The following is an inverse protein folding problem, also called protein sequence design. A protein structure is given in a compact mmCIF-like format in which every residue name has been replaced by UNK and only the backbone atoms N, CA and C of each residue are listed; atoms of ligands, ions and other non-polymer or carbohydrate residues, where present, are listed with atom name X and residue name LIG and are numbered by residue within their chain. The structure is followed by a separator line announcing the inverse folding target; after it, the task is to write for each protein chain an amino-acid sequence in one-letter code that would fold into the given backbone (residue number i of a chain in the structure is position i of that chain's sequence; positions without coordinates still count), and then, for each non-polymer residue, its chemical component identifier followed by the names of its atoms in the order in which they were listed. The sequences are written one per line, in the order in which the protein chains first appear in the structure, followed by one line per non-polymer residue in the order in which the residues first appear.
data_IF_105714968277
#
_entry.id   IF_105714968277
#
_cell.length_a   1.000
_cell.length_b   1.000
_cell.length_c   1.000
_cell.angle_alpha   90.00
_cell.angle_beta   90.00
_cell.angle_gamma   90.00
#
_symmetry.space_group_name_H-M   'P 1'
#
loop_
_entity.id
_entity.type
_entity.pdbx_description
1 polymer ?
#
# COMPACT_ATOMS: atom_id res chain seq x y z
N UNK A 1 -28.80 -56.21 -75.97
CA UNK A 1 -27.59 -56.17 -74.81
C UNK A 1 -28.06 -55.34 -73.63
N UNK A 2 -28.09 -55.52 -72.52
CA UNK A 2 -28.65 -55.04 -70.97
C UNK A 2 -27.15 -54.90 -70.33
N UNK A 3 -26.78 -53.94 -69.87
CA UNK A 3 -26.31 -53.69 -68.93
C UNK A 3 -26.55 -53.99 -67.61
N UNK A 4 -26.36 -54.61 -66.40
CA UNK A 4 -26.91 -54.31 -65.02
C UNK A 4 -26.62 -53.07 -64.42
N UNK A 5 -27.56 -52.71 -63.83
CA UNK A 5 -27.34 -51.81 -62.59
C UNK A 5 -27.02 -52.11 -61.20
N UNK A 6 -25.60 -51.65 -60.44
CA UNK A 6 -25.24 -51.68 -59.31
C UNK A 6 -25.82 -50.64 -58.53
N UNK A 7 -26.86 -50.93 -57.93
CA UNK A 7 -27.24 -50.52 -56.72
C UNK A 7 -26.03 -50.37 -55.28
N UNK A 8 -25.68 -49.22 -55.01
CA UNK A 8 -24.73 -48.87 -54.11
C UNK A 8 -25.50 -48.52 -53.09
N UNK A 9 -25.40 -49.49 -51.96
CA UNK A 9 -26.17 -48.86 -50.70
C UNK A 9 -25.39 -48.02 -49.91
N UNK A 10 -26.03 -46.89 -49.59
CA UNK A 10 -24.19 -46.13 -49.20
C UNK A 10 -25.26 -46.07 -47.50
N UNK A 11 -24.60 -46.68 -46.31
CA UNK A 11 -24.84 -46.83 -45.22
C UNK A 11 -24.31 -45.40 -44.50
N UNK A 12 -24.89 -44.85 -43.89
CA UNK A 12 -25.17 -43.76 -43.23
C UNK A 12 -24.61 -44.04 -41.78
N UNK A 13 -23.56 -43.60 -41.54
CA UNK A 13 -23.26 -44.39 -40.01
C UNK A 13 -23.29 -42.57 -39.40
N UNK A 14 -24.20 -42.27 -38.57
CA UNK A 14 -24.44 -40.97 -37.81
C UNK A 14 -23.68 -41.92 -36.53
N UNK A 15 -22.62 -40.99 -36.35
CA UNK A 15 -22.15 -40.46 -35.15
C UNK A 15 -22.36 -39.76 -34.21
N UNK A 16 -23.24 -40.26 -33.19
CA UNK A 16 -23.85 -38.89 -32.38
C UNK A 16 -22.63 -38.82 -31.49
N UNK A 17 -22.21 -37.87 -31.68
CA UNK A 17 -21.81 -36.61 -30.96
C UNK A 17 -22.38 -36.42 -29.53
N UNK A 18 -22.56 -37.28 -28.11
CA UNK A 18 -22.69 -36.70 -26.96
C UNK A 18 -21.87 -35.70 -26.38
N UNK A 19 -22.13 -34.56 -26.66
CA UNK A 19 -21.97 -33.59 -25.77
C UNK A 19 -21.81 -33.96 -24.65
N UNK A 20 -20.92 -34.39 -23.69
CA UNK A 20 -20.66 -34.41 -22.59
C UNK A 20 -20.20 -32.88 -22.19
N UNK A 21 -21.61 -32.48 -21.30
CA UNK A 21 -20.99 -31.69 -20.52
C UNK A 21 -20.12 -31.53 -19.51
N UNK A 22 -18.88 -31.39 -19.57
CA UNK A 22 -17.93 -31.12 -17.80
C UNK A 22 -18.53 -30.31 -17.11
N UNK A 23 -19.54 -30.71 -15.86
CA UNK A 23 -19.53 -30.34 -14.72
C UNK A 23 -18.22 -29.88 -14.12
N UNK A 24 -17.40 -28.50 -13.93
CA UNK A 24 -16.30 -28.36 -13.36
C UNK A 24 -16.74 -29.16 -12.33
N UNK A 25 -15.55 -29.88 -11.73
CA UNK A 25 -15.72 -30.62 -10.50
C UNK A 25 -15.39 -29.41 -9.35
N UNK A 26 -16.67 -29.46 -8.35
CA UNK A 26 -17.25 -28.14 -7.64
C UNK A 26 -15.64 -28.31 -5.98
N UNK A 27 -15.55 -29.85 -6.48
CA UNK A 27 -14.56 -30.11 -5.20
C UNK A 27 -12.99 -29.64 -5.58
N UNK A 28 -12.75 -29.74 -6.61
CA UNK A 28 -11.12 -28.75 -7.37
C UNK A 28 -10.98 -27.40 -7.05
N UNK A 29 -12.61 -26.52 -6.55
CA UNK A 29 -12.25 -25.20 -5.93
C UNK A 29 -12.48 -25.34 -4.65
N UNK A 30 -12.60 -26.13 -3.78
CA UNK A 30 -12.47 -26.42 -2.40
C UNK A 30 -10.63 -26.51 -2.00
N UNK A 31 -9.90 -26.94 -3.03
CA UNK A 31 -8.16 -27.32 -3.14
C UNK A 31 -7.87 -26.36 -2.98
N UNK A 32 -8.21 -24.46 -2.27
CA UNK A 32 -7.06 -23.80 -2.05
C UNK A 32 -6.59 -23.86 -1.69
N UNK A 33 -4.88 -24.15 -1.73
CA UNK A 33 -3.91 -24.61 -0.74
C UNK A 33 -3.99 -24.10 0.32
N UNK A 34 -3.80 -24.41 1.69
CA UNK A 34 -3.94 -23.67 2.69
C UNK A 34 -2.64 -22.07 2.99
N UNK A 35 -2.12 -22.26 2.20
CA UNK A 35 -0.67 -21.17 2.11
C UNK A 35 -1.26 -20.47 1.59
N UNK A 36 -1.80 -20.12 0.66
CA UNK A 36 -2.56 -18.87 -0.38
C UNK A 36 -3.62 -18.36 0.33
N UNK A 37 -4.09 -18.84 1.20
CA UNK A 37 -4.95 -18.21 1.88
C UNK A 37 -3.92 -17.49 3.44
N UNK A 38 -3.06 -18.10 3.90
CA UNK A 38 -2.28 -17.28 5.09
C UNK A 38 -0.84 -16.13 4.48
N UNK A 39 -0.98 -16.56 2.75
CA UNK A 39 -0.02 -15.34 2.93
C UNK A 39 -1.09 -13.90 2.52
N UNK A 40 -2.24 -14.53 1.72
CA UNK A 40 -3.20 -13.51 1.68
C UNK A 40 -3.40 -12.34 3.13
N UNK A 41 -3.69 -13.32 4.10
CA UNK A 41 -4.40 -12.71 5.14
C UNK A 41 -3.07 -12.15 5.73
N UNK A 42 -1.37 -12.23 5.76
CA UNK A 42 -0.52 -11.89 6.05
C UNK A 42 -0.22 -10.54 5.23
N UNK A 43 -0.50 -10.43 4.09
CA UNK A 43 -0.32 -9.07 3.48
C UNK A 43 -1.75 -8.38 3.71
N UNK A 44 -2.65 -8.47 4.06
CA UNK A 44 -3.76 -7.94 4.41
C UNK A 44 -3.63 -6.99 6.10
N UNK A 45 -2.84 -7.73 6.91
CA UNK A 45 -2.09 -7.12 8.38
C UNK A 45 -1.13 -6.48 7.82
N UNK A 46 -0.25 -6.80 7.35
CA UNK A 46 1.12 -6.04 7.10
C UNK A 46 0.19 -4.34 6.25
N UNK A 47 -0.34 -4.76 5.67
CA UNK A 47 -1.11 -3.39 4.72
C UNK A 47 -2.01 -2.47 5.67
N UNK A 48 -3.09 -3.18 6.70
CA UNK A 48 -3.32 -2.14 7.86
C UNK A 48 -2.62 -1.71 9.10
N UNK A 49 -1.38 -2.43 9.45
CA UNK A 49 -0.45 -1.76 10.26
C UNK A 49 0.38 -0.58 9.36
N UNK A 50 0.39 -0.75 7.97
CA UNK A 50 0.80 0.17 7.36
C UNK A 50 -0.32 1.19 7.51
N UNK A 51 -0.76 1.65 6.98
CA UNK A 51 -2.43 2.61 7.24
C UNK A 51 -2.45 3.17 8.76
N UNK A 52 -2.32 2.35 9.18
CA UNK A 52 -2.35 2.84 10.88
C UNK A 52 -1.58 3.98 11.40
N UNK A 53 -0.27 3.16 10.69
CA UNK A 53 1.36 3.96 11.15
C UNK A 53 0.95 5.24 10.46
N UNK A 54 0.52 5.45 9.04
CA UNK A 54 0.15 6.68 8.57
C UNK A 54 -1.04 7.71 9.62
N UNK A 55 -1.84 7.19 9.38
CA UNK A 55 -2.97 7.52 10.04
C UNK A 55 -2.59 8.33 11.41
N UNK A 56 -1.50 7.37 12.08
CA UNK A 56 -0.70 8.02 13.70
C UNK A 56 0.32 9.43 13.43
N UNK A 57 0.80 9.09 12.18
CA UNK A 57 1.57 10.31 11.65
C UNK A 57 0.90 11.36 11.75
N UNK A 58 0.06 11.29 10.71
CA UNK A 58 -1.43 12.42 10.84
C UNK A 58 -1.78 12.70 11.69
N UNK A 59 -2.27 12.50 12.77
CA UNK A 59 -2.95 12.95 13.48
C UNK A 59 -1.55 13.59 14.51
N UNK A 60 -0.48 12.98 15.10
CA UNK A 60 0.17 13.55 15.20
C UNK A 60 0.91 15.03 14.59
N UNK A 61 0.82 15.22 13.43
CA UNK A 61 1.16 16.50 12.64
C UNK A 61 0.40 17.36 13.05
N UNK A 62 -1.27 16.84 12.74
CA UNK A 62 -2.37 17.83 12.83
C UNK A 62 -2.07 18.45 14.49
N UNK A 63 -1.69 17.66 15.81
CA UNK A 63 -1.68 17.96 16.83
C UNK A 63 -0.64 18.66 17.57
N UNK A 64 0.30 18.76 16.51
CA UNK A 64 1.84 19.33 16.45
C UNK A 64 2.14 18.15 17.61
N UNK A 65 2.42 17.47 17.67
CA UNK A 65 2.85 16.06 18.73
C UNK A 65 3.29 14.74 18.26
N UNK A 66 4.26 14.54 17.44
CA UNK A 66 4.63 13.46 17.06
C UNK A 66 5.20 12.15 18.50
N UNK A 67 5.31 12.68 19.74
CA UNK A 67 5.37 11.83 20.80
C UNK A 67 5.25 10.63 20.66
N UNK A 68 4.06 10.44 20.57
CA UNK A 68 3.57 9.21 20.04
C UNK A 68 4.11 8.08 18.85
N UNK A 69 4.07 8.81 18.20
CA UNK A 69 4.86 8.11 17.12
C UNK A 69 6.07 7.66 17.14
N UNK A 70 6.95 8.38 18.00
CA UNK A 70 8.61 8.45 17.78
C UNK A 70 9.41 6.74 17.71
N UNK A 71 8.43 6.45 18.64
CA UNK A 71 8.75 4.60 18.61
C UNK A 71 8.60 3.60 17.38
N UNK A 72 7.84 4.54 16.52
CA UNK A 72 7.79 4.04 15.31
C UNK A 72 8.88 4.54 13.81
N UNK A 73 9.49 5.73 14.69
CA UNK A 73 10.82 5.83 13.34
C UNK A 73 12.02 4.90 13.45
N UNK A 74 12.90 4.49 12.36
CA UNK A 74 13.95 3.70 12.38
C UNK A 74 14.98 5.11 13.37
N UNK A 75 15.89 4.09 13.33
CA UNK A 75 17.30 4.02 14.51
C UNK A 75 18.00 5.69 13.36
N UNK A 76 17.32 5.57 12.34
CA UNK A 76 18.31 6.77 11.14
C UNK A 76 17.21 6.45 10.34
N UNK A 77 16.92 8.30 10.23
CA UNK A 77 15.29 8.87 9.71
C UNK A 77 16.59 9.38 8.75
N UNK A 78 16.14 9.05 7.07
CA UNK A 78 16.57 10.32 6.31
C UNK A 78 15.26 11.93 6.48
N UNK A 79 15.79 12.86 6.49
CA UNK A 79 14.80 14.24 6.76
C UNK A 79 15.22 15.50 5.69
N UNK A 80 14.53 16.01 5.21
CA UNK A 80 15.03 16.93 3.89
C UNK A 80 13.57 18.04 4.44
N UNK A 81 14.16 19.01 5.13
CA UNK A 81 13.19 20.12 5.63
C UNK A 81 13.29 21.53 5.09
N UNK A 82 12.39 22.43 4.48
CA UNK A 82 12.00 23.61 3.52
C UNK A 82 13.23 24.30 4.65
N UNK A 83 12.83 24.10 6.04
CA UNK A 83 13.74 24.55 7.06
C UNK A 83 15.26 24.86 7.11
N UNK A 84 15.73 23.85 6.59
CA UNK A 84 17.19 23.78 5.87
C UNK A 84 17.70 22.61 6.40
N UNK A 85 17.28 21.85 7.36
CA UNK A 85 17.55 20.79 7.93
C UNK A 85 17.69 19.16 6.76
N UNK A 86 18.47 18.85 6.39
CA UNK A 86 18.76 17.61 5.36
C UNK A 86 19.71 16.76 5.69
N UNK A 87 19.95 15.36 6.12
CA UNK A 87 20.60 14.34 6.52
C UNK A 87 19.95 13.39 6.98
N UNK A 88 20.54 12.30 7.14
CA UNK A 88 19.85 10.90 8.49
C UNK A 88 20.05 11.90 9.70
N UNK A 89 19.11 11.36 10.52
CA UNK A 89 19.10 11.74 12.08
C UNK A 89 18.42 10.58 13.07
N UNK A 90 18.91 10.41 14.03
CA UNK A 90 18.41 10.05 15.23
C UNK A 90 16.75 9.75 15.03
N UNK A 91 15.91 8.79 15.49
CA UNK A 91 14.32 9.26 16.02
C UNK A 91 14.21 9.85 16.58
N UNK A 92 15.21 10.32 17.94
CA UNK A 92 14.87 11.09 19.03
C UNK A 92 15.08 12.85 18.14
N UNK A 93 16.51 12.95 17.40
CA UNK A 93 16.59 14.14 16.50
C UNK A 93 15.62 14.47 15.53
N UNK A 94 15.39 13.78 14.88
CA UNK A 94 13.64 13.78 14.15
C UNK A 94 12.59 14.24 14.13
N UNK A 95 12.56 13.74 15.55
CA UNK A 95 10.93 14.39 16.18
C UNK A 95 11.43 15.49 16.75
N UNK A 96 12.69 15.83 17.31
CA UNK A 96 12.69 17.07 17.84
C UNK A 96 12.70 18.32 16.48
N UNK A 97 13.18 17.80 15.36
CA UNK A 97 13.19 18.66 14.33
C UNK A 97 11.78 19.11 13.70
N UNK A 98 11.23 17.55 13.54
CA UNK A 98 9.65 17.96 13.20
C UNK A 98 9.17 18.76 14.27
N UNK A 99 9.04 18.48 15.81
CA UNK A 99 8.04 19.10 16.84
C UNK A 99 8.44 21.03 16.48
N UNK A 100 10.04 21.23 16.38
CA UNK A 100 10.32 22.38 16.34
C UNK A 100 9.60 23.17 15.04
N UNK A 101 9.49 22.71 13.45
CA UNK A 101 8.76 22.82 12.51
C UNK A 101 7.81 23.33 13.09
N UNK A 102 6.86 22.46 13.74
CA UNK A 102 5.20 22.42 13.60
C UNK A 102 4.78 23.13 14.75
N UNK A 103 5.29 22.94 15.97
CA UNK A 103 5.63 24.45 16.71
C UNK A 103 5.42 25.52 16.40
N UNK A 104 6.04 25.93 15.73
CA UNK A 104 6.36 27.48 15.04
C UNK A 104 5.64 28.06 14.52
N UNK A 105 4.19 27.12 14.04
CA UNK A 105 3.71 27.53 13.06
C UNK A 105 1.78 26.96 13.79
N UNK A 106 1.14 27.64 13.61
CA UNK A 106 -0.32 28.12 13.95
C UNK A 106 -1.41 27.34 12.88
N UNK A 107 -2.34 26.87 13.52
CA UNK A 107 -3.46 26.19 12.50
C UNK A 107 -3.40 24.99 11.68
N UNK A 108 -2.84 23.85 11.84
CA UNK A 108 -2.19 23.15 11.40
C UNK A 108 -3.49 22.57 10.60
N UNK A 109 -3.55 22.29 9.40
CA UNK A 109 -4.22 21.33 8.68
C UNK A 109 -3.32 20.35 7.56
N UNK A 110 -3.90 19.02 7.55
CA UNK A 110 -2.70 18.23 7.34
C UNK A 110 -3.47 16.50 6.98
N UNK A 111 -3.21 16.24 6.04
CA UNK A 111 -3.76 15.05 5.03
C UNK A 111 -2.83 14.05 4.46
N UNK A 112 -3.02 12.97 4.45
CA UNK A 112 -2.28 12.47 3.49
C UNK A 112 -3.46 12.28 2.08
N UNK A 113 -3.42 12.94 1.21
CA UNK A 113 -3.94 12.69 -0.04
C UNK A 113 -3.44 11.49 -1.44
N UNK A 114 -2.49 11.41 -0.87
CA UNK A 114 -1.81 9.86 -2.36
C UNK A 114 -0.61 8.73 -1.26
N UNK A 115 -1.34 7.29 -0.85
CA UNK A 115 -0.79 6.30 -0.49
C UNK A 115 -0.06 5.35 -1.78
N UNK A 116 0.71 5.09 -1.73
CA UNK A 116 1.44 3.42 -1.94
C UNK A 116 1.25 2.24 -0.72
N UNK A 117 0.93 1.61 -0.47
CA UNK A 117 0.78 0.22 0.10
C UNK A 117 1.75 -1.19 -0.16
N UNK A 118 2.01 -1.00 -1.35
CA UNK A 118 2.26 -2.11 -2.15
C UNK A 118 3.72 -1.67 -2.44
N UNK A 119 4.86 -3.13 -1.78
CA UNK A 119 6.17 -2.81 -2.23
C UNK A 119 6.71 -2.68 -1.32
N UNK A 120 7.93 -3.00 -0.56
CA UNK A 120 9.28 -2.97 -0.04
C UNK A 120 9.44 -1.70 0.84
N UNK A 121 8.97 -0.73 0.15
CA UNK A 121 8.94 0.72 0.72
C UNK A 121 8.18 1.73 0.48
N UNK A 122 6.64 1.46 1.34
CA UNK A 122 5.21 2.48 1.57
C UNK A 122 5.45 3.81 1.55
N UNK A 123 5.01 4.60 0.39
CA UNK A 123 4.86 6.02 1.08
C UNK A 123 3.42 6.39 1.06
N UNK A 124 3.63 7.57 1.78
CA UNK A 124 2.39 8.83 1.59
C UNK A 124 2.66 10.01 1.17
N UNK A 125 2.03 10.69 0.42
CA UNK A 125 2.45 12.45 0.37
C UNK A 125 0.88 13.40 0.72
N UNK A 126 0.84 14.19 1.71
CA UNK A 126 -0.09 15.06 1.78
C UNK A 126 0.64 16.47 1.67
N UNK A 127 -0.80 17.52 2.48
CA UNK A 127 -0.69 19.02 2.11
C UNK A 127 -0.69 19.20 3.69
N UNK A 128 0.05 19.92 3.81
CA UNK A 128 -0.04 20.93 5.28
C UNK A 128 0.09 22.00 4.87
N UNK A 129 -1.23 22.43 5.42
CA UNK A 129 -1.61 24.23 5.66
C UNK A 129 -0.93 24.24 6.83
N UNK A 130 -1.06 25.75 7.00
CA UNK A 130 -0.54 26.02 8.48
C UNK A 130 -0.58 27.80 8.24
N UNK A 131 -0.57 28.69 9.18
CA UNK A 131 0.05 30.06 9.58
C UNK A 131 1.40 30.02 10.16
N UNK A 132 2.15 31.14 9.35
CA UNK A 132 3.36 31.48 9.80
C UNK A 132 3.33 32.82 9.43
N UNK A 133 3.52 33.83 10.55
CA UNK A 133 3.59 34.66 10.88
C UNK A 133 2.79 35.73 9.97
N UNK A 134 1.42 35.00 10.51
CA UNK A 134 0.06 36.01 9.60
C UNK A 134 -0.10 35.68 8.76
N UNK A 135 0.73 34.73 7.71
CA UNK A 135 0.34 34.51 6.32
C UNK A 135 0.03 32.62 6.50
N UNK A 136 -1.25 32.61 5.71
CA UNK A 136 -1.33 31.35 5.49
C UNK A 136 -0.18 30.88 4.13
N UNK A 137 -0.04 29.75 4.52
CA UNK A 137 1.20 28.95 3.99
C UNK A 137 1.23 27.06 3.99
N UNK A 138 1.31 26.71 2.21
CA UNK A 138 1.54 25.35 2.85
C UNK A 138 2.70 24.71 1.95
N UNK A 139 2.87 23.34 2.76
CA UNK A 139 3.98 22.57 2.17
C UNK A 139 3.59 21.46 1.74
N UNK A 140 4.65 20.71 1.04
CA UNK A 140 4.24 19.34 0.74
C UNK A 140 4.63 17.92 1.59
N UNK A 141 4.21 17.21 2.36
CA UNK A 141 5.04 16.14 3.24
C UNK A 141 4.77 14.72 2.47
N UNK A 142 6.59 14.25 2.52
CA UNK A 142 6.69 13.21 2.00
C UNK A 142 6.90 12.07 3.52
N UNK A 143 6.93 10.97 3.63
CA UNK A 143 6.56 10.06 4.45
C UNK A 143 7.23 8.76 4.11
N UNK A 144 8.10 7.86 3.84
CA UNK A 144 8.26 6.53 3.69
C UNK A 144 8.38 5.25 4.95
N UNK A 145 7.98 4.75 4.84
CA UNK A 145 8.15 3.43 5.66
C UNK A 145 9.43 2.04 5.36
N UNK A 146 9.72 1.76 5.93
CA UNK A 146 10.63 0.58 5.88
C UNK A 146 10.33 -0.57 6.47
N UNK A 147 10.24 -2.29 6.65
CA UNK A 147 10.30 -3.04 7.25
C UNK A 147 11.09 -3.55 7.74
N UNK A 148 11.26 -3.50 9.33
CA UNK A 148 12.74 -3.55 10.25
C UNK A 148 12.35 -4.03 11.41
N UNK A 149 12.95 -5.32 11.91
CA UNK A 149 12.83 -5.94 13.13
C UNK A 149 11.09 -6.31 13.28
N UNK A 150 10.62 -6.92 12.50
CA UNK A 150 9.26 -7.47 12.28
C UNK A 150 8.25 -6.02 12.47
N UNK A 151 8.73 -4.96 12.05
CA UNK A 151 7.87 -3.77 12.39
C UNK A 151 7.88 -3.16 10.89
N UNK A 152 6.98 -2.47 11.26
CA UNK A 152 6.95 -0.89 10.14
C UNK A 152 7.49 0.26 10.80
N UNK A 153 8.85 1.17 10.45
CA UNK A 153 9.07 2.19 10.90
C UNK A 153 9.15 3.47 9.82
N UNK A 154 9.12 4.30 10.29
CA UNK A 154 9.41 5.92 9.43
C UNK A 154 10.81 5.59 8.61
N UNK A 155 11.54 5.78 7.73
CA UNK A 155 12.91 5.97 7.43
C UNK A 155 12.99 7.11 6.18
N UNK A 156 11.91 7.73 6.31
CA UNK A 156 12.08 8.79 5.43
C UNK A 156 11.11 9.93 5.80
N UNK A 157 11.25 10.81 6.12
CA UNK A 157 10.10 12.24 6.41
C UNK A 157 10.92 13.01 5.61
N UNK A 158 10.13 14.07 4.66
CA UNK A 158 10.39 15.38 3.84
C UNK A 158 9.58 16.34 3.90
N UNK A 159 9.95 17.34 4.07
CA UNK A 159 8.81 18.69 3.93
C UNK A 159 9.26 19.69 3.20
N UNK A 160 8.66 19.86 1.81
CA UNK A 160 9.17 21.01 0.58
C UNK A 160 7.83 22.28 0.76
#
# INVERSE_FOLDING_TARGET
MRPRALVSTIIVLLLGHTLQAQVPDVRSLMQRKPGAARQLQGRTAQRADVKKLFEMIEQGIVRSSLTESSRHFAEQVFVNMSSGESGYFSASQTVSILQRFLSSRSSLSFEFSRFSDTGSTPYATGRLSFVSRGRKESAQVYVSLRFQDSRWVVSQFNVY
#
